data_IF_959581322952
#
_entry.id   IF_959581322952
#
_cell.length_a   1.000
_cell.length_b   1.000
_cell.length_c   1.000
_cell.angle_alpha   90.00
_cell.angle_beta   90.00
_cell.angle_gamma   90.00
#
_symmetry.space_group_name_H-M   'P 1'
#
loop_
_entity.id
_entity.type
_entity.pdbx_description
1 polymer ?
#
# COMPACT_ATOMS: atom_id res chain seq x y z
N UNK A 1 -16.47 36.33 -0.64
CA UNK A 1 -16.44 35.06 -1.50
C UNK A 1 -15.05 34.41 -1.04
N UNK A 2 -14.09 35.10 -1.59
CA UNK A 2 -12.42 34.40 -1.45
C UNK A 2 -12.18 34.18 -0.09
N UNK A 3 -12.14 34.96 1.54
CA UNK A 3 -12.06 34.94 2.38
C UNK A 3 -12.81 33.88 3.11
N UNK A 4 -14.15 33.56 2.40
CA UNK A 4 -14.83 32.23 3.29
C UNK A 4 -14.19 31.00 2.72
N UNK A 5 -13.78 30.71 1.29
CA UNK A 5 -12.91 29.87 0.75
C UNK A 5 -11.84 29.42 1.34
N UNK A 6 -11.24 31.06 0.90
CA UNK A 6 -9.77 30.59 2.20
C UNK A 6 -9.98 30.00 3.33
N UNK A 7 -11.17 30.57 4.34
CA UNK A 7 -11.17 29.75 5.79
C UNK A 7 -11.74 28.63 6.00
N UNK A 8 -12.33 27.89 4.69
CA UNK A 8 -12.81 26.64 4.29
C UNK A 8 -11.97 26.02 4.16
N UNK A 9 -10.92 26.60 3.42
CA UNK A 9 -10.06 25.63 2.92
C UNK A 9 -8.73 25.32 4.57
N UNK A 10 -9.00 26.34 4.94
CA UNK A 10 -8.00 26.19 5.80
C UNK A 10 -8.01 25.69 7.24
N UNK A 11 -9.22 25.59 7.52
CA UNK A 11 -10.10 24.75 8.05
C UNK A 11 -10.17 23.41 7.98
N UNK A 12 -10.30 22.99 6.39
CA UNK A 12 -10.48 21.88 6.58
C UNK A 12 -8.84 21.33 6.27
N UNK A 13 -8.12 21.86 5.61
CA UNK A 13 -6.98 21.13 5.97
C UNK A 13 -6.15 21.16 6.90
N UNK A 14 -6.62 22.13 8.06
CA UNK A 14 -6.47 21.96 9.74
C UNK A 14 -6.87 20.82 10.19
N UNK A 15 -8.19 20.62 10.18
CA UNK A 15 -9.29 19.46 10.31
C UNK A 15 -8.33 18.38 9.65
N UNK A 16 -7.97 18.08 8.12
CA UNK A 16 -7.19 16.90 7.75
C UNK A 16 -5.88 16.76 8.55
N UNK A 17 -5.38 17.44 8.48
CA UNK A 17 -4.02 17.59 9.17
C UNK A 17 -3.92 16.85 10.42
N UNK A 18 -5.14 17.41 11.25
CA UNK A 18 -5.70 16.62 12.88
C UNK A 18 -6.13 15.30 12.35
N UNK A 19 -6.35 14.86 11.42
CA UNK A 19 -7.40 13.56 11.02
C UNK A 19 -6.59 12.52 10.63
N UNK A 20 -5.40 12.88 9.77
CA UNK A 20 -3.86 12.60 8.78
C UNK A 20 -3.03 12.22 10.54
N UNK A 21 -3.28 13.20 11.41
CA UNK A 21 -2.23 12.97 12.48
C UNK A 21 -2.92 12.40 14.02
N UNK A 22 -4.01 11.63 13.52
CA UNK A 22 -4.76 10.87 14.43
C UNK A 22 -5.17 11.72 15.77
N UNK A 23 -5.17 13.32 15.91
CA UNK A 23 -5.91 13.91 16.46
C UNK A 23 -7.23 13.76 16.63
N UNK A 24 -7.50 13.37 15.57
CA UNK A 24 -9.88 13.63 15.72
C UNK A 24 -10.02 12.27 15.17
N UNK A 25 -10.44 11.76 15.83
CA UNK A 25 -11.77 10.16 15.63
C UNK A 25 -12.67 10.59 14.41
N UNK A 26 -12.60 10.07 13.38
CA UNK A 26 -13.70 9.58 12.44
C UNK A 26 -14.72 9.66 13.08
N UNK A 27 -14.66 9.24 14.25
CA UNK A 27 -16.32 8.48 15.27
C UNK A 27 -17.66 9.36 14.95
N UNK A 28 -17.80 10.88 14.76
CA UNK A 28 -18.91 11.74 14.59
C UNK A 28 -18.49 11.50 12.96
N UNK A 29 -20.47 11.07 12.54
CA UNK A 29 -20.67 11.33 11.37
C UNK A 29 -20.41 12.16 10.14
N UNK A 30 -20.88 13.72 10.87
CA UNK A 30 -20.07 14.96 10.27
C UNK A 30 -19.08 15.31 9.91
N UNK A 31 -18.30 14.38 10.14
CA UNK A 31 -16.21 14.64 10.09
C UNK A 31 -15.94 13.42 9.07
N UNK A 32 -16.58 12.28 9.51
CA UNK A 32 -16.31 10.97 8.61
C UNK A 32 -16.83 11.41 7.13
N UNK A 33 -18.11 12.03 6.84
CA UNK A 33 -18.42 12.62 5.80
C UNK A 33 -18.16 13.85 5.10
N UNK A 34 -17.65 15.04 5.46
CA UNK A 34 -16.49 15.60 5.27
C UNK A 34 -15.30 15.08 4.49
N UNK A 35 -14.34 14.34 5.62
CA UNK A 35 -13.08 13.95 4.79
C UNK A 35 -13.80 12.94 3.77
N UNK A 36 -14.16 12.25 4.08
CA UNK A 36 -14.80 11.18 2.39
C UNK A 36 -15.07 12.10 1.31
N UNK A 37 -15.86 13.66 1.25
CA UNK A 37 -16.70 14.25 0.01
C UNK A 37 -14.68 15.02 0.05
N UNK A 38 -13.88 15.54 0.73
CA UNK A 38 -12.47 15.85 0.41
C UNK A 38 -11.73 15.21 -0.44
N UNK A 39 -11.70 13.49 0.16
CA UNK A 39 -10.98 12.58 -0.61
C UNK A 39 -11.73 12.29 -1.86
N UNK A 40 -13.09 12.44 -2.47
CA UNK A 40 -13.48 12.21 -3.44
C UNK A 40 -12.85 13.16 -4.18
N UNK A 41 -12.88 14.78 -4.06
CA UNK A 41 -12.75 15.62 -4.45
C UNK A 41 -10.80 15.63 -4.89
N UNK A 42 -10.12 15.34 -4.20
CA UNK A 42 -8.60 15.58 -4.02
C UNK A 42 -8.04 14.17 -5.26
N UNK A 43 -8.91 12.96 -5.10
CA UNK A 43 -8.82 11.65 -5.97
C UNK A 43 -9.18 12.23 -7.05
N UNK A 44 -10.17 12.93 -7.39
CA UNK A 44 -10.32 13.27 -8.89
C UNK A 44 -9.35 14.21 -9.73
N UNK A 45 -9.05 15.16 -8.91
CA UNK A 45 -7.87 16.16 -9.07
C UNK A 45 -6.34 15.00 -9.27
N UNK A 46 -6.14 14.33 -8.94
CA UNK A 46 -4.76 13.90 -8.26
C UNK A 46 -4.27 13.65 -10.02
N UNK A 47 -2.71 13.62 -10.49
CA UNK A 47 -2.54 13.17 -11.81
C UNK A 47 -2.33 11.77 -11.25
N UNK A 48 -2.13 10.64 -11.77
CA UNK A 48 -1.77 9.45 -11.87
C UNK A 48 -0.62 9.19 -12.78
N UNK A 49 0.46 8.46 -12.27
CA UNK A 49 1.40 8.32 -13.25
C UNK A 49 1.71 6.40 -13.40
N UNK A 50 1.44 5.85 -14.42
CA UNK A 50 1.94 4.61 -14.01
C UNK A 50 3.59 4.68 -14.27
N UNK A 51 4.18 3.65 -13.00
CA UNK A 51 5.87 4.22 -12.63
C UNK A 51 6.56 2.62 -13.27
N UNK A 52 5.54 1.88 -12.88
CA UNK A 52 6.25 0.25 -13.34
C UNK A 52 5.33 -0.45 -14.34
N UNK A 53 5.66 -0.74 -15.37
CA UNK A 53 4.22 -1.33 -16.24
C UNK A 53 4.38 -2.89 -15.48
N UNK A 54 3.39 -3.00 -15.51
CA UNK A 54 3.20 -4.76 -15.10
C UNK A 54 1.24 -5.47 -15.93
N UNK A 55 1.71 -6.50 -15.80
CA UNK A 55 -0.11 -7.07 -15.81
C UNK A 55 -0.80 -7.35 -14.65
N UNK A 56 -2.01 -6.71 -14.88
CA UNK A 56 -3.03 -7.58 -14.03
C UNK A 56 -3.31 -9.03 -13.99
N UNK A 57 -3.17 -9.47 -13.08
CA UNK A 57 -3.48 -11.00 -13.17
C UNK A 57 -4.90 -11.41 -14.32
N UNK A 58 -4.44 -12.47 -14.78
CA UNK A 58 -5.48 -13.21 -15.71
C UNK A 58 -6.86 -13.72 -15.05
N UNK A 59 -7.75 -13.79 -15.79
CA UNK A 59 -9.56 -14.61 -15.24
C UNK A 59 -10.25 -13.86 -14.34
N UNK A 60 -9.43 -12.98 -13.99
CA UNK A 60 -10.14 -12.26 -12.60
C UNK A 60 -11.48 -10.91 -13.01
N UNK A 61 -10.43 -10.70 -14.14
CA UNK A 61 -12.03 -9.23 -14.71
C UNK A 61 -12.08 -10.03 -16.29
N UNK A 62 -13.58 -10.39 -16.10
CA UNK A 62 -14.05 -10.81 -17.24
C UNK A 62 -13.86 -9.29 -18.35
N UNK A 63 -14.53 -9.63 -19.60
CA UNK A 63 -14.58 -8.72 -20.91
C UNK A 63 -15.87 -7.50 -20.09
N UNK A 64 -16.88 -8.20 -19.81
CA UNK A 64 -17.66 -7.55 -19.30
C UNK A 64 -17.25 -6.22 -18.17
N UNK A 65 -15.83 -6.77 -17.07
CA UNK A 65 -16.13 -5.95 -16.22
C UNK A 65 -14.81 -4.88 -16.92
N UNK A 66 -14.11 -5.23 -18.05
CA UNK A 66 -12.98 -4.52 -18.36
C UNK A 66 -13.80 -3.54 -18.97
N UNK A 67 -15.05 -3.73 -19.80
CA UNK A 67 -15.88 -2.65 -20.54
C UNK A 67 -16.13 -1.58 -19.66
N UNK A 68 -16.96 -2.28 -18.03
CA UNK A 68 -17.32 -1.59 -16.92
C UNK A 68 -16.57 -0.32 -16.71
N UNK A 69 -15.09 -0.90 -16.81
CA UNK A 69 -13.69 0.05 -15.94
C UNK A 69 -13.78 1.00 -16.91
N UNK A 70 -14.21 0.83 -18.18
CA UNK A 70 -13.54 1.85 -19.13
C UNK A 70 -14.71 2.72 -19.09
N UNK A 71 -15.96 2.55 -19.06
CA UNK A 71 -17.42 2.95 -19.19
C UNK A 71 -17.29 3.88 -17.98
N UNK A 72 -16.66 3.74 -17.09
CA UNK A 72 -16.78 4.31 -15.62
C UNK A 72 -18.19 3.84 -14.69
N UNK A 73 -18.56 2.59 -15.10
CA UNK A 73 -19.81 1.73 -14.59
C UNK A 73 -19.08 0.97 -13.13
N UNK A 74 -19.01 1.54 -11.91
CA UNK A 74 -18.33 1.25 -10.77
C UNK A 74 -19.25 1.24 -9.57
N UNK A 75 -19.32 0.71 -8.44
CA UNK A 75 -19.86 0.76 -7.41
C UNK A 75 -18.63 0.73 -6.24
N UNK A 76 -18.23 1.66 -5.57
CA UNK A 76 -17.67 1.56 -4.29
C UNK A 76 -18.05 1.38 -3.34
N UNK A 77 -17.56 0.42 -2.35
CA UNK A 77 -17.89 0.16 -1.08
C UNK A 77 -17.34 -0.21 -0.41
N UNK A 78 -17.34 0.50 1.17
CA UNK A 78 -16.56 -0.07 2.25
C UNK A 78 -16.76 -1.09 2.46
N UNK A 79 -16.02 -1.67 3.75
CA UNK A 79 -15.68 -2.57 4.28
C UNK A 79 -16.79 -3.16 5.42
N UNK A 80 -17.83 -2.03 6.00
CA UNK A 80 -18.43 -2.25 6.62
C UNK A 80 -20.12 -2.40 5.67
N UNK A 81 -20.12 -2.03 4.77
CA UNK A 81 -21.48 -1.98 3.49
C UNK A 81 -21.44 -3.49 3.23
N UNK A 82 -20.01 -4.27 3.07
CA UNK A 82 -20.09 -5.37 3.06
C UNK A 82 -21.46 -6.38 2.79
N UNK A 83 -21.66 -6.52 3.99
CA UNK A 83 -22.51 -7.84 4.92
C UNK A 83 -23.85 -7.05 4.39
N UNK A 84 -24.37 -6.20 4.07
CA UNK A 84 -25.21 -5.86 3.17
C UNK A 84 -25.63 -5.59 1.86
N UNK A 85 -24.81 -5.60 1.38
CA UNK A 85 -24.22 -5.48 -0.33
C UNK A 85 -24.61 -6.14 -0.92
N UNK A 86 -25.65 -6.13 -1.84
CA UNK A 86 -26.61 -6.85 -3.25
C UNK A 86 -25.61 -6.56 -4.57
N UNK A 87 -25.02 -7.53 -5.09
CA UNK A 87 -24.43 -7.32 -6.17
C UNK A 87 -25.11 -6.48 -7.03
N UNK A 88 -24.59 -5.63 -8.16
CA UNK A 88 -25.08 -5.19 -9.27
C UNK A 88 -24.77 -5.51 -10.11
N UNK A 89 -25.41 -6.22 -11.81
CA UNK A 89 -24.71 -6.98 -12.68
C UNK A 89 -24.47 -6.02 -13.48
N UNK A 90 -24.86 -4.35 -13.58
CA UNK A 90 -24.54 -3.24 -14.62
C UNK A 90 -23.34 -2.77 -13.95
N UNK A 91 -22.39 -2.28 -12.78
CA UNK A 91 -21.62 -1.88 -12.00
C UNK A 91 -20.50 -3.04 -11.81
N UNK A 92 -18.79 -2.54 -11.76
CA UNK A 92 -18.17 -3.61 -11.17
C UNK A 92 -18.05 -3.39 -9.46
N UNK A 93 -17.84 -3.80 -8.50
CA UNK A 93 -17.98 -3.60 -7.19
C UNK A 93 -16.59 -3.77 -7.02
N UNK A 94 -16.04 -2.70 -5.91
CA UNK A 94 -14.62 -2.07 -5.84
C UNK A 94 -14.77 -1.68 -4.69
N UNK A 95 -14.35 -2.60 -3.05
CA UNK A 95 -14.27 -2.69 -1.91
C UNK A 95 -12.97 -2.33 -1.63
N UNK A 96 -13.36 -0.84 -0.60
CA UNK A 96 -12.06 -0.12 0.33
C UNK A 96 -12.10 -0.48 1.52
N UNK A 97 -10.43 -1.83 1.90
CA UNK A 97 -10.30 -1.86 3.68
C UNK A 97 -9.93 -0.88 3.92
N UNK A 98 -10.76 0.56 4.40
CA UNK A 98 -9.48 1.35 5.00
C UNK A 98 -9.02 0.84 7.09
N UNK A 99 -7.94 1.81 6.96
CA UNK A 99 -7.30 1.45 8.63
C UNK A 99 -8.04 1.60 9.88
N UNK A 100 -9.21 1.78 9.80
CA UNK A 100 -10.27 1.36 11.27
C UNK A 100 -10.97 -0.58 10.85
N UNK A 101 -10.65 -0.83 9.77
CA UNK A 101 -11.43 -2.28 9.15
C UNK A 101 -10.90 -3.33 10.62
N UNK A 102 -11.45 -3.97 10.66
CA UNK A 102 -11.24 -5.09 11.59
C UNK A 102 -11.38 -6.55 10.96
N UNK A 103 -11.87 -7.65 11.22
CA UNK A 103 -12.48 -8.77 11.44
C UNK A 103 -11.76 -9.00 9.61
N UNK A 104 -10.76 -9.05 9.34
CA UNK A 104 -10.36 -9.49 7.94
C UNK A 104 -10.94 -10.91 7.09
N UNK A 105 -10.95 -11.73 8.07
CA UNK A 105 -11.41 -12.81 7.93
C UNK A 105 -13.17 -13.16 7.38
N UNK A 106 -13.97 -12.29 7.95
CA UNK A 106 -15.62 -11.78 7.96
C UNK A 106 -15.35 -11.28 6.30
N UNK A 107 -14.31 -10.02 6.27
CA UNK A 107 -14.49 -9.16 5.31
C UNK A 107 -13.73 -10.13 3.61
N UNK A 108 -12.91 -10.79 4.05
CA UNK A 108 -12.66 -12.06 2.66
C UNK A 108 -13.61 -12.74 2.46
N UNK A 109 -14.13 -13.19 3.47
CA UNK A 109 -15.35 -14.33 3.39
C UNK A 109 -16.48 -13.66 2.75
N UNK A 110 -16.73 -12.08 3.09
CA UNK A 110 -17.51 -11.93 2.29
C UNK A 110 -17.72 -11.25 1.10
N UNK A 111 -16.04 -10.90 0.52
CA UNK A 111 -15.83 -10.59 -0.48
C UNK A 111 -16.14 -11.71 -1.80
N UNK A 112 -15.66 -12.89 -1.28
CA UNK A 112 -15.89 -14.27 -1.94
C UNK A 112 -17.43 -14.71 -2.07
N UNK A 113 -18.44 -14.24 -1.07
CA UNK A 113 -20.03 -14.13 -1.30
C UNK A 113 -20.18 -13.34 -2.21
N UNK A 114 -20.15 -12.60 -1.73
CA UNK A 114 -20.94 -11.41 -2.78
C UNK A 114 -19.70 -10.97 -4.05
N UNK A 115 -18.97 -11.81 -4.94
CA UNK A 115 -18.19 -11.84 -5.48
C UNK A 115 -17.86 -10.85 -5.73
N UNK A 116 -16.98 -9.97 -4.71
CA UNK A 116 -16.39 -8.65 -5.00
C UNK A 116 -14.81 -9.04 -6.43
N UNK A 117 -14.57 -8.13 -7.17
CA UNK A 117 -14.06 -8.51 -7.97
C UNK A 117 -12.18 -7.56 -7.78
N UNK A 118 -12.73 -6.55 -6.73
CA UNK A 118 -11.50 -5.75 -6.53
C UNK A 118 -11.31 -5.10 -5.44
N UNK A 119 -10.55 -5.66 -4.23
CA UNK A 119 -10.37 -5.12 -3.01
C UNK A 119 -8.95 -4.43 -3.09
N UNK A 120 -9.03 -2.88 -2.59
CA UNK A 120 -8.23 -2.05 -2.01
C UNK A 120 -7.95 -2.02 -0.38
N UNK A 121 -6.51 -2.43 -0.03
CA UNK A 121 -6.17 -2.64 1.66
C UNK A 121 -5.04 -1.98 1.86
N UNK A 122 -5.85 -1.21 2.69
CA UNK A 122 -4.70 -0.27 3.43
C UNK A 122 -3.90 -1.63 4.56
N UNK A 123 -2.76 -0.53 5.32
CA UNK A 123 -1.53 -1.25 6.05
C UNK A 123 -2.03 -2.57 7.37
N UNK A 124 -3.71 -2.64 7.95
CA UNK A 124 -3.98 -3.31 8.33
C UNK A 124 -4.04 -4.72 7.60
N UNK A 125 -4.93 -4.83 7.15
CA UNK A 125 -5.54 -6.03 6.28
C UNK A 125 -4.14 -6.80 5.45
N UNK A 126 -3.36 -5.58 5.10
CA UNK A 126 -2.03 -6.14 4.00
C UNK A 126 -1.04 -6.61 5.07
N UNK A 127 -0.81 -5.77 6.20
CA UNK A 127 0.20 -6.43 7.02
C UNK A 127 -0.62 -8.28 7.84
N UNK A 128 -2.32 -8.00 8.31
CA UNK A 128 -2.83 -9.53 8.61
C UNK A 128 -2.05 -10.56 7.00
N UNK A 129 -1.87 -10.40 6.17
CA UNK A 129 -1.84 -11.20 5.29
C UNK A 129 -0.48 -12.21 5.52
N UNK A 130 0.30 -11.50 5.84
CA UNK A 130 1.59 -11.85 6.60
C UNK A 130 1.36 -12.86 7.69
N UNK A 131 0.48 -13.34 7.96
CA UNK A 131 0.11 -14.15 8.92
C UNK A 131 -0.27 -15.47 8.69
N UNK A 132 -0.05 -16.37 9.38
CA UNK A 132 -0.41 -17.50 8.65
C UNK A 132 -2.31 -17.96 8.70
N UNK A 133 -2.99 -17.54 9.12
CA UNK A 133 -4.48 -17.07 8.82
C UNK A 133 -4.27 -15.98 8.22
N UNK A 134 -4.27 -14.85 8.13
CA UNK A 134 -4.22 -14.19 6.42
C UNK A 134 -3.90 -14.68 5.46
N UNK A 135 -2.70 -15.77 5.67
CA UNK A 135 -2.11 -16.02 4.12
C UNK A 135 -3.18 -17.07 3.40
N UNK A 136 -4.21 -18.18 4.59
CA UNK A 136 -5.08 -18.80 3.90
C UNK A 136 -6.37 -17.98 3.52
N UNK A 137 -6.02 -17.04 4.15
CA UNK A 137 -7.22 -16.23 3.72
C UNK A 137 -6.79 -15.21 2.50
N UNK A 138 -5.64 -14.73 2.08
CA UNK A 138 -5.15 -14.27 0.43
C UNK A 138 -5.30 -15.50 -0.39
N UNK A 139 -5.01 -16.77 -0.37
CA UNK A 139 -5.22 -17.68 -1.64
C UNK A 139 -6.58 -17.93 -2.02
N UNK A 140 -7.78 -17.94 -1.05
CA UNK A 140 -9.03 -17.85 -1.22
C UNK A 140 -9.42 -16.19 -1.89
N UNK A 141 -8.78 -15.09 -1.46
CA UNK A 141 -9.16 -14.52 -2.16
C UNK A 141 -8.64 -13.68 -3.24
N UNK A 142 -7.16 -14.44 -3.81
CA UNK A 142 -6.74 -14.24 -5.29
C UNK A 142 -7.05 -14.96 -6.50
N UNK A 143 -8.03 -16.50 -5.82
CA UNK A 143 -8.44 -17.14 -6.61
C UNK A 143 -9.32 -16.03 -7.67
N UNK A 144 -10.26 -14.99 -7.17
CA UNK A 144 -11.17 -14.72 -8.08
C UNK A 144 -11.30 -12.88 -7.72
N UNK A 145 -10.40 -12.72 -6.86
CA UNK A 145 -10.35 -11.02 -6.90
C UNK A 145 -8.95 -9.95 -6.94
N UNK A 146 -8.80 -9.06 -7.50
CA UNK A 146 -7.64 -8.33 -7.89
C UNK A 146 -7.57 -7.70 -6.32
N UNK A 147 -6.50 -7.91 -5.98
CA UNK A 147 -5.60 -6.94 -4.66
C UNK A 147 -5.20 -6.27 -5.15
N UNK A 148 -5.30 -5.13 -4.46
CA UNK A 148 -4.80 -3.90 -4.57
C UNK A 148 -4.03 -3.65 -3.30
N UNK A 149 -3.04 -2.19 -3.50
CA UNK A 149 -2.08 -2.62 -2.19
C UNK A 149 -2.26 -0.75 -2.01
N UNK A 150 -2.13 -0.14 -1.00
CA UNK A 150 -2.31 1.56 -0.56
C UNK A 150 -0.51 0.79 -0.35
N UNK A 151 0.44 1.17 -1.00
CA UNK A 151 2.01 1.05 -0.45
C UNK A 151 2.82 2.56 0.01
N UNK A 152 2.15 2.91 1.17
CA UNK A 152 2.44 3.92 1.89
C UNK A 152 3.93 3.74 2.68
N UNK A 153 4.57 3.21 3.07
CA UNK A 153 6.09 2.98 3.39
C UNK A 153 6.66 1.42 3.60
N UNK A 154 7.69 1.07 3.88
CA UNK A 154 8.51 0.47 4.36
C UNK A 154 7.88 -0.83 4.78
N UNK A 155 6.45 -0.21 5.48
CA UNK A 155 5.94 -1.47 6.41
C UNK A 155 5.15 -2.83 5.48
N UNK A 156 5.13 -1.65 4.35
CA UNK A 156 4.47 -2.43 3.03
C UNK A 156 5.29 -3.46 2.32
N UNK A 157 6.54 -3.43 2.95
CA UNK A 157 7.42 -4.10 1.53
C UNK A 157 7.51 -5.94 1.96
N UNK A 158 6.53 -6.27 3.05
CA UNK A 158 6.28 -7.75 2.59
C UNK A 158 5.55 -8.19 1.82
N UNK A 159 4.46 -7.40 1.72
CA UNK A 159 3.27 -7.44 0.39
C UNK A 159 4.50 -7.65 -1.24
N UNK A 160 5.40 -7.62 -1.64
CA UNK A 160 5.90 -8.24 -2.83
C UNK A 160 6.09 -9.14 -3.09
N UNK A 161 6.20 -9.86 -1.51
CA UNK A 161 6.20 -11.50 -2.00
C UNK A 161 4.82 -12.08 -1.69
N UNK A 162 3.66 -11.29 -1.30
CA UNK A 162 2.39 -11.93 -1.44
C UNK A 162 2.10 -11.34 -2.90
N UNK A 163 2.89 -10.78 -3.80
CA UNK A 163 2.37 -10.43 -4.95
C UNK A 163 0.78 -9.77 -4.91
N UNK A 164 0.96 -8.61 -4.75
CA UNK A 164 -0.24 -7.71 -5.11
C UNK A 164 -0.54 -7.64 -6.74
N UNK A 165 -2.22 -7.22 -7.13
CA UNK A 165 -2.44 -7.31 -8.62
C UNK A 165 -1.75 -5.35 -9.07
N UNK A 166 -2.14 -5.40 -7.57
CA UNK A 166 -1.39 -3.35 -8.39
C UNK A 166 -1.14 -2.51 -7.12
N UNK A 167 0.29 -2.05 -6.88
CA UNK A 167 -0.02 -0.94 -5.92
C UNK A 167 0.22 0.25 -6.58
N UNK A 168 -0.84 0.98 -5.88
CA UNK A 168 -1.08 2.18 -5.56
C UNK A 168 0.10 2.90 -4.15
N UNK A 169 1.00 3.34 -4.91
CA UNK A 169 2.30 4.35 -3.98
C UNK A 169 1.59 5.80 -3.91
N UNK A 170 1.58 6.53 -2.62
CA UNK A 170 1.43 7.37 -2.46
C UNK A 170 3.05 8.38 -2.25
N UNK A 171 3.42 9.35 -3.38
CA UNK A 171 4.85 9.81 -3.80
C UNK A 171 4.87 11.12 -3.08
N UNK A 172 5.93 11.58 -2.35
CA UNK A 172 6.16 12.97 -2.15
C UNK A 172 7.42 13.19 -2.26
N UNK A 173 7.96 13.71 -2.77
CA UNK A 173 9.66 14.08 -3.29
C UNK A 173 10.32 13.07 -3.48
N UNK A 174 10.15 12.32 -4.55
CA UNK A 174 10.48 10.90 -4.88
C UNK A 174 10.61 9.86 -3.48
N UNK A 175 10.04 10.22 -2.46
CA UNK A 175 9.36 9.27 -1.20
C UNK A 175 8.18 8.52 -1.27
N UNK A 176 7.73 7.65 -1.01
CA UNK A 176 7.12 6.27 -0.39
C UNK A 176 7.14 6.71 0.95
N UNK A 177 6.03 7.46 1.51
CA UNK A 177 5.97 7.49 3.22
C UNK A 177 4.60 7.87 4.03
N UNK A 178 4.70 6.95 4.85
CA UNK A 178 3.66 7.00 5.81
C UNK A 178 3.73 8.52 6.58
N UNK A 179 2.07 9.00 6.75
CA UNK A 179 1.99 10.10 7.52
C UNK A 179 3.01 10.18 8.86
N UNK A 180 2.28 9.19 9.30
CA UNK A 180 3.27 9.21 10.62
C UNK A 180 4.71 8.30 11.06
N UNK A 181 4.54 7.08 10.66
CA UNK A 181 5.73 6.15 10.70
C UNK A 181 6.80 6.27 10.00
N UNK A 182 8.40 5.96 10.58
CA UNK A 182 9.36 6.34 10.54
C UNK A 182 9.99 5.19 9.53
N UNK A 183 9.64 5.35 8.23
CA UNK A 183 10.12 3.99 7.36
C UNK A 183 9.50 4.59 6.43
N UNK A 184 9.81 5.86 5.42
CA UNK A 184 10.04 6.16 4.08
C UNK A 184 10.94 5.28 3.12
N UNK A 185 10.38 4.70 2.05
CA UNK A 185 10.88 4.61 0.74
C UNK A 185 11.11 5.45 -0.55
N UNK A 186 12.15 4.73 -0.89
CA UNK A 186 12.22 5.47 -2.36
C UNK A 186 11.69 4.79 -3.43
N UNK A 187 10.84 5.52 -4.10
CA UNK A 187 10.22 4.90 -5.16
C UNK A 187 11.47 4.01 -6.38
N UNK A 188 12.56 5.02 -6.47
CA UNK A 188 14.18 4.08 -7.25
C UNK A 188 13.87 2.87 -6.35
N UNK A 189 14.23 2.84 -5.39
CA UNK A 189 14.56 1.15 -4.28
C UNK A 189 13.56 0.43 -5.27
N UNK A 190 12.15 0.93 -5.09
CA UNK A 190 11.17 0.14 -5.51
C UNK A 190 11.27 -0.51 -6.93
N UNK A 191 11.48 0.31 -7.21
CA UNK A 191 11.44 0.57 -9.00
C UNK A 191 12.50 -1.20 -9.42
N UNK A 192 13.80 -0.87 -8.56
CA UNK A 192 14.95 -1.46 -8.58
C UNK A 192 14.90 -3.02 -8.06
N UNK A 193 14.07 -2.80 -7.04
CA UNK A 193 13.08 -4.44 -6.28
C UNK A 193 12.47 -5.25 -7.51
N UNK A 194 11.18 -4.71 -7.81
CA UNK A 194 10.82 -5.26 -8.66
C UNK A 194 11.28 -5.53 -10.06
N UNK A 195 12.06 -5.05 -10.62
CA UNK A 195 12.88 -5.02 -11.93
C UNK A 195 13.91 -6.16 -11.59
N UNK A 196 14.28 -6.64 -10.59
CA UNK A 196 15.70 -7.33 -10.27
C UNK A 196 14.97 -8.52 -10.19
N UNK A 197 14.25 -8.70 -9.08
CA UNK A 197 13.51 -10.07 -8.97
C UNK A 197 12.42 -10.09 -9.54
N UNK A 198 12.20 -10.02 -10.56
CA UNK A 198 10.88 -9.75 -11.53
C UNK A 198 9.81 -9.59 -10.88
N UNK A 199 9.21 -9.37 -10.35
CA UNK A 199 8.13 -8.73 -9.96
C UNK A 199 7.29 -8.47 -11.04
N UNK A 200 6.52 -9.26 -11.70
CA UNK A 200 5.39 -8.60 -12.41
C UNK A 200 4.09 -7.76 -11.56
N UNK A 201 4.32 -6.85 -11.14
CA UNK A 201 3.38 -6.13 -10.61
C UNK A 201 3.11 -4.48 -10.95
N UNK A 202 2.04 -3.97 -12.02
CA UNK A 202 1.70 -2.40 -11.97
C UNK A 202 2.08 -1.65 -11.26
N UNK A 203 2.61 -0.53 -11.34
CA UNK A 203 3.07 0.30 -9.78
C UNK A 203 2.38 1.81 -10.48
N UNK A 204 1.24 2.01 -9.50
CA UNK A 204 0.86 3.63 -9.86
C UNK A 204 0.93 4.59 -8.68
N UNK A 205 1.91 5.39 -9.19
CA UNK A 205 1.64 7.00 -8.32
C UNK A 205 0.72 7.85 -8.39
N UNK A 206 0.67 7.98 -7.39
CA UNK A 206 -0.47 9.44 -7.13
C UNK A 206 0.57 10.28 -6.36
N UNK A 207 0.38 11.81 -6.28
CA UNK A 207 0.74 12.94 -5.05
C UNK A 207 -0.09 12.37 -3.77
N UNK A 208 1.12 12.17 -3.07
CA UNK A 208 0.66 12.00 -1.33
C UNK A 208 -0.64 12.63 -0.75
N UNK A 209 -0.71 13.73 -1.41
CA UNK A 209 -1.97 15.16 -0.93
C UNK A 209 -3.03 14.12 -1.64
N UNK A 210 -3.26 13.43 -2.87
CA UNK A 210 -4.00 12.77 -3.49
C UNK A 210 -4.53 12.03 -3.01
N UNK A 211 -3.73 11.08 -2.26
CA UNK A 211 -4.35 9.80 -1.52
C UNK A 211 -4.49 9.69 0.17
N UNK A 212 -5.85 10.38 0.34
CA UNK A 212 -6.76 9.93 1.96
C UNK A 212 -7.60 8.21 1.87
N UNK A 213 -6.82 7.86 3.29
CA UNK A 213 -7.22 6.80 3.68
C UNK A 213 -8.46 6.61 3.37
N UNK A 214 -9.27 7.17 2.74
CA UNK A 214 -11.14 6.90 3.15
C UNK A 214 -11.32 5.97 1.96
N UNK A 215 -12.68 5.84 2.20
CA UNK A 215 -13.39 4.94 1.14
C UNK A 215 -13.47 5.29 0.04
N UNK A 216 -14.05 6.81 -0.54
CA UNK A 216 -14.48 7.90 -1.14
C UNK A 216 -12.90 7.71 -2.22
N UNK A 217 -11.58 8.34 -1.55
CA UNK A 217 -11.02 8.58 -2.13
C UNK A 217 -9.96 7.20 -2.94
N UNK A 218 -9.83 6.03 -1.54
CA UNK A 218 -9.45 5.26 -2.08
C UNK A 218 -9.87 4.39 -3.41
N UNK A 219 -11.18 3.83 -3.21
CA UNK A 219 -12.05 3.75 -4.62
C UNK A 219 -12.15 4.22 -5.86
N UNK A 220 -12.07 5.43 -6.10
CA UNK A 220 -11.71 6.05 -7.27
C UNK A 220 -9.98 6.01 -7.44
N UNK A 221 -8.71 6.45 -6.53
CA UNK A 221 -8.02 6.53 -7.06
C UNK A 221 -7.47 4.85 -7.86
N UNK A 222 -8.32 3.83 -6.81
CA UNK A 222 -7.79 2.55 -7.85
C UNK A 222 -8.45 2.30 -8.86
N UNK A 223 -9.89 2.63 -8.95
CA UNK A 223 -10.04 2.51 -10.27
C UNK A 223 -9.40 3.34 -11.48
N UNK A 224 -9.33 4.41 -11.43
CA UNK A 224 -8.36 5.15 -12.47
C UNK A 224 -7.24 4.33 -12.26
N UNK A 225 -6.26 4.13 -11.68
CA UNK A 225 -4.97 3.31 -11.80
C UNK A 225 -5.90 1.78 -12.17
N UNK A 226 -6.55 1.16 -11.99
CA UNK A 226 -6.92 -0.20 -12.72
C UNK A 226 -6.87 0.28 -14.29
N UNK A 227 -7.59 1.46 -14.45
CA UNK A 227 -7.96 1.48 -16.03
C UNK A 227 -7.02 2.02 -16.23
N UNK A 228 -5.31 2.49 -15.87
CA UNK A 228 -4.21 3.14 -16.44
C UNK A 228 -3.04 1.47 -16.67
N UNK A 229 -3.30 0.60 -15.77
CA UNK A 229 -2.71 -0.33 -15.58
C UNK A 229 -3.24 -1.62 -16.53
N UNK A 230 -4.69 -1.59 -17.19
CA UNK A 230 -5.17 -2.79 -17.86
C UNK A 230 -4.69 -2.54 -19.25
N UNK A 231 -3.79 -2.06 -19.82
CA UNK A 231 -3.16 -1.91 -20.52
C UNK A 231 -1.52 -3.13 -20.98
N UNK A 232 -1.62 -3.26 -19.71
CA UNK A 232 -0.40 -4.45 -19.58
C UNK A 232 -0.73 -5.83 -20.35
N UNK A 233 0.34 -6.50 -20.73
CA UNK A 233 0.59 -7.60 -21.13
C UNK A 233 -0.16 -9.03 -19.67
N UNK A 234 -0.71 -9.87 -19.88
CA UNK A 234 -1.84 -10.61 -18.62
C UNK A 234 -0.16 -11.54 -17.98
N UNK A 235 -0.62 -11.23 -16.69
CA UNK A 235 0.54 -12.31 -15.39
C UNK A 235 0.10 -13.32 -15.21
N UNK A 236 0.49 -14.47 -15.61
CA UNK A 236 0.31 -15.78 -14.59
C UNK A 236 0.93 -15.86 -13.29
N UNK A 237 0.32 -16.63 -12.51
CA UNK A 237 -0.21 -16.29 -11.04
C UNK A 237 1.60 -17.19 -10.25
N UNK A 238 2.35 -16.44 -10.28
CA UNK A 238 3.60 -17.15 -9.15
C UNK A 238 3.15 -17.74 -8.29
N UNK A 239 3.31 -18.60 -6.99
CA UNK A 239 3.58 -18.96 -6.02
C UNK A 239 4.57 -17.99 -4.60
N UNK A 240 4.23 -17.07 -3.96
CA UNK A 240 4.82 -16.52 -3.33
C UNK A 240 4.52 -17.20 -1.54
N UNK A 241 4.92 -16.81 -0.63
CA UNK A 241 4.87 -17.36 0.71
C UNK A 241 5.50 -16.76 1.62
N UNK A 242 4.99 -16.83 3.06
CA UNK A 242 4.49 -16.53 4.23
C UNK A 242 5.55 -17.15 5.01
N UNK A 243 7.09 -16.59 5.07
CA UNK A 243 7.98 -17.37 6.10
C UNK A 243 8.00 -17.32 7.51
N UNK A 244 7.20 -15.99 7.80
CA UNK A 244 6.68 -15.66 9.03
C UNK A 244 6.40 -14.54 9.30
N UNK A 245 6.20 -14.26 10.70
CA UNK A 245 5.18 -12.87 10.46
C UNK A 245 6.04 -11.55 9.85
N UNK A 246 5.42 -10.91 8.83
CA UNK A 246 5.62 -9.68 8.36
C UNK A 246 7.03 -9.90 7.14
N UNK A 247 7.26 -11.38 7.09
CA UNK A 247 8.64 -12.07 6.14
C UNK A 247 8.17 -12.90 4.97
N UNK A 248 7.76 -12.57 4.15
CA UNK A 248 7.52 -13.01 3.01
C UNK A 248 8.77 -13.49 1.76
N UNK A 249 8.84 -14.71 1.05
CA UNK A 249 9.52 -14.78 -0.33
C UNK A 249 8.55 -15.07 -1.52
N UNK A 250 9.65 -14.33 -2.55
CA UNK A 250 9.57 -14.48 -3.85
C UNK A 250 10.66 -14.72 -4.55
N UNK A 251 10.53 -16.30 -4.76
CA UNK A 251 11.65 -16.83 -5.81
C UNK A 251 12.89 -16.92 -4.48
N UNK A 252 13.88 -16.24 -4.99
CA UNK A 252 15.16 -15.85 -4.09
C UNK A 252 15.21 -14.86 -3.31
N UNK A 253 14.52 -14.04 -3.31
CA UNK A 253 14.03 -12.92 -2.34
C UNK A 253 13.33 -13.09 -0.96
N UNK A 254 13.63 -12.70 0.02
CA UNK A 254 13.01 -12.48 1.24
C UNK A 254 12.23 -10.86 1.05
N UNK A 255 11.32 -10.59 1.53
CA UNK A 255 11.00 -9.07 1.78
C UNK A 255 10.40 -9.21 3.79
N UNK A 256 11.29 -8.62 4.37
CA UNK A 256 11.44 -8.27 5.68
C UNK A 256 10.77 -6.77 6.13
N UNK A 257 9.70 -6.82 7.09
CA UNK A 257 9.62 -5.60 8.14
C UNK A 257 9.73 -6.15 9.46
N UNK A 258 10.42 -4.99 10.02
CA UNK A 258 11.08 -5.55 11.47
C UNK A 258 10.40 -4.01 12.13
N UNK A 259 9.50 -4.28 13.04
CA UNK A 259 8.47 -3.32 13.47
C UNK A 259 9.26 -3.60 15.26
N UNK A 260 9.59 -4.46 15.96
CA UNK A 260 9.98 -4.54 17.01
C UNK A 260 11.35 -5.99 17.29
N UNK A 261 12.58 -5.60 17.60
CA UNK A 261 13.39 -6.91 17.66
C UNK A 261 13.79 -7.75 17.79
N UNK A 262 12.73 -7.49 19.53
CA UNK A 262 12.51 -8.26 20.38
C UNK A 262 11.54 -9.69 20.24
N UNK A 263 10.52 -8.54 19.37
CA UNK A 263 9.42 -9.84 18.63
C UNK A 263 9.78 -10.37 17.76
N UNK A 264 11.00 -10.51 16.54
CA UNK A 264 11.56 -10.74 15.42
C UNK A 264 11.62 -12.33 15.88
N UNK A 265 10.95 -13.35 14.56
CA UNK A 265 11.16 -14.42 15.01
C UNK A 265 12.15 -14.81 14.24
N UNK A 266 13.30 -15.71 14.19
CA UNK A 266 14.52 -16.15 13.65
C UNK A 266 14.20 -17.57 12.71
N UNK A 267 13.49 -18.21 13.14
CA UNK A 267 13.22 -19.94 12.69
C UNK A 267 13.38 -19.87 11.46
N UNK A 268 12.60 -18.82 10.50
CA UNK A 268 13.16 -18.74 9.15
C UNK A 268 14.21 -18.80 8.56
N UNK A 269 14.86 -18.51 9.46
CA UNK A 269 16.49 -17.96 8.63
C UNK A 269 17.31 -19.27 8.89
N UNK A 270 16.98 -20.34 9.66
CA UNK A 270 17.82 -21.80 9.53
C UNK A 270 17.26 -22.60 8.35
N UNK A 271 16.24 -21.92 7.71
CA UNK A 271 15.55 -22.68 6.55
C UNK A 271 15.95 -22.00 5.48
N UNK A 272 15.95 -20.62 5.54
CA UNK A 272 16.36 -19.76 4.61
C UNK A 272 17.47 -20.33 3.00
N UNK A 273 18.41 -20.89 3.88
CA UNK A 273 19.42 -21.11 2.53
C UNK A 273 18.99 -22.35 2.03
N UNK A 274 18.23 -23.43 2.94
CA UNK A 274 17.49 -24.47 2.02
C UNK A 274 16.23 -24.15 1.40
N UNK A 275 15.74 -23.42 1.49
CA UNK A 275 15.06 -22.45 0.62
C UNK A 275 14.93 -22.10 -0.62
N UNK A 276 16.66 -21.87 -0.56
CA UNK A 276 17.25 -21.26 -1.77
C UNK A 276 17.01 -19.45 -1.71
N UNK A 277 16.73 -18.82 -0.86
CA UNK A 277 16.98 -17.46 -0.51
C UNK A 277 18.09 -16.69 -0.52
N UNK A 278 18.52 -16.38 -1.38
CA UNK A 278 19.98 -15.44 -1.62
C UNK A 278 19.93 -14.20 -1.24
N UNK A 279 18.66 -13.64 -0.96
CA UNK A 279 18.68 -11.94 -1.18
C UNK A 279 17.79 -11.84 0.27
N UNK A 280 17.48 -10.44 0.86
CA UNK A 280 16.62 -10.13 1.97
C UNK A 280 16.61 -8.64 1.66
N UNK A 281 15.62 -8.03 1.55
CA UNK A 281 14.79 -6.90 1.47
C UNK A 281 14.55 -6.81 2.91
N UNK A 282 15.27 -5.26 3.29
CA UNK A 282 15.05 -5.33 4.87
C UNK A 282 14.40 -4.04 4.84
N UNK A 283 13.29 -3.58 5.97
CA UNK A 283 12.61 -2.52 6.36
C UNK A 283 12.21 -2.38 7.64
N UNK A 284 12.47 -1.18 8.29
CA UNK A 284 12.30 -0.82 9.75
C UNK A 284 11.14 -0.26 10.23
N UNK A 285 11.16 -0.32 11.61
CA UNK A 285 10.24 0.72 11.83
C UNK A 285 11.03 1.67 13.08
N UNK A 286 11.19 2.69 12.10
CA UNK A 286 12.65 3.79 13.18
C UNK A 286 11.68 4.69 14.02
N UNK A 287 10.33 3.95 14.87
CA UNK A 287 9.59 4.69 15.94
C UNK A 287 10.14 3.74 16.78
N UNK A 288 10.69 2.58 16.71
CA UNK A 288 10.68 1.66 17.59
C UNK A 288 11.85 1.12 17.37
N UNK A 289 12.27 1.11 16.88
CA UNK A 289 13.86 0.38 15.90
C UNK A 289 15.23 1.49 16.06
N UNK A 290 16.11 1.40 16.94
CA UNK A 290 16.99 2.21 16.64
C UNK A 290 18.17 2.59 15.52
N UNK A 291 18.92 2.73 15.45
CA UNK A 291 19.86 2.94 14.24
C UNK A 291 21.05 1.31 14.80
N UNK A 292 21.30 1.27 15.43
CA UNK A 292 21.85 0.09 16.16
C UNK A 292 21.55 -1.21 16.58
N UNK A 293 20.33 -1.54 16.60
CA UNK A 293 19.39 -2.25 16.51
C UNK A 293 18.76 -2.81 15.41
N UNK A 294 18.60 -1.92 14.15
CA UNK A 294 18.90 -1.96 12.91
C UNK A 294 20.27 -2.91 12.59
N UNK A 295 21.22 -1.87 12.26
CA UNK A 295 22.55 -2.58 12.44
C UNK A 295 22.55 -3.72 12.81
N UNK A 296 22.63 -4.14 13.82
CA UNK A 296 22.70 -5.23 14.72
C UNK A 296 21.58 -6.75 13.75
N UNK A 297 20.83 -6.52 13.37
CA UNK A 297 19.49 -7.36 12.92
C UNK A 297 20.59 -7.56 11.34
N UNK A 298 21.00 -6.30 10.66
CA UNK A 298 21.56 -6.45 9.13
C UNK A 298 23.21 -6.93 9.52
N UNK A 299 23.62 -7.45 10.49
CA UNK A 299 24.69 -7.95 10.61
C UNK A 299 24.60 -9.39 10.87
N UNK A 300 23.60 -10.07 11.29
CA UNK A 300 22.74 -11.12 11.76
C UNK A 300 22.76 -11.73 10.54
N UNK A 301 21.40 -10.89 9.75
CA UNK A 301 21.59 -11.64 8.12
C UNK A 301 23.15 -11.61 8.08
N UNK A 302 23.42 -10.53 7.30
CA UNK A 302 24.81 -11.21 6.53
C UNK A 302 25.80 -11.85 7.08
N UNK A 303 25.71 -12.34 8.45
CA UNK A 303 26.44 -13.58 8.90
C UNK A 303 26.18 -15.06 8.25
N UNK A 304 24.91 -15.00 8.57
CA UNK A 304 23.83 -15.74 7.60
C UNK A 304 24.48 -16.35 6.08
N UNK A 305 25.14 -15.36 5.58
CA UNK A 305 25.51 -15.62 4.19
C UNK A 305 24.75 -15.24 3.11
N UNK A 306 23.42 -14.25 4.16
CA UNK A 306 22.42 -13.35 2.88
C UNK A 306 22.79 -12.75 2.34
N UNK A 307 22.50 -11.74 1.24
CA UNK A 307 22.72 -10.18 0.74
C UNK A 307 21.88 -9.51 1.45
N UNK A 308 21.61 -8.65 1.82
CA UNK A 308 21.05 -7.71 2.60
C UNK A 308 20.61 -6.48 2.33
N UNK A 309 19.58 -5.55 1.84
CA UNK A 309 19.46 -4.91 1.51
C UNK A 309 18.55 -3.70 2.16
N UNK A 310 18.87 -2.36 2.88
CA UNK A 310 18.07 -2.00 3.25
C UNK A 310 17.17 -0.95 2.75
N UNK A 311 16.11 -1.20 2.83
CA UNK A 311 14.73 -0.65 1.98
C UNK A 311 14.15 0.51 1.61
N UNK A 312 14.62 1.30 3.79
CA UNK A 312 13.98 2.43 3.91
C UNK A 312 14.27 3.00 5.02
N UNK A 313 14.37 4.59 4.97
CA UNK A 313 14.92 5.91 5.94
C UNK A 313 14.23 5.94 6.96
N UNK A 314 14.48 6.50 7.46
CA UNK A 314 13.55 6.80 9.50
C UNK A 314 13.24 8.27 9.22
N UNK A 315 12.54 8.49 7.75
CA UNK A 315 11.54 9.66 7.65
C UNK A 315 10.16 9.53 7.40
N UNK A 316 9.08 10.12 8.44
CA UNK A 316 7.94 10.19 7.60
C UNK A 316 7.58 11.54 7.03
N UNK A 317 6.52 11.33 6.33
CA UNK A 317 6.10 12.50 5.37
C UNK A 317 7.05 13.97 5.78
N UNK A 318 6.53 14.76 6.72
CA UNK A 318 6.51 15.68 7.26
C UNK A 318 8.52 16.04 7.31
N UNK A 319 8.71 15.05 7.45
CA UNK A 319 10.44 14.95 7.48
C UNK A 319 10.83 14.99 6.32
N UNK A 320 10.26 14.04 5.66
CA UNK A 320 10.74 14.29 3.83
C UNK A 320 10.02 15.85 3.77
N UNK A 321 9.15 16.34 3.57
CA UNK A 321 8.74 17.82 3.15
C UNK A 321 10.02 18.58 3.76
N UNK A 322 10.43 18.88 5.34
CA UNK A 322 11.18 19.90 5.38
C UNK A 322 13.27 19.33 5.20
N UNK A 323 13.45 18.06 4.78
CA UNK A 323 14.33 17.95 4.29
C UNK A 323 14.50 18.74 2.75
N UNK A 324 13.45 18.24 1.91
CA UNK A 324 13.14 18.82 0.82
C UNK A 324 12.95 20.47 0.19
N UNK A 325 12.44 20.58 1.55
CA UNK A 325 11.94 22.36 1.46
C UNK A 325 13.89 23.20 2.19
N UNK A 326 14.39 22.47 2.76
CA UNK A 326 16.30 22.65 2.63
C UNK A 326 16.80 22.62 1.49
N UNK A 327 16.83 21.45 0.86
CA UNK A 327 17.36 21.52 -0.45
C UNK A 327 17.31 22.16 -1.49
N UNK A 328 15.47 22.91 -1.71
CA UNK A 328 15.34 23.63 -2.47
C UNK A 328 15.81 25.06 -2.25
N UNK A 329 16.05 25.18 -1.07
CA UNK A 329 16.56 26.46 -0.45
C UNK A 329 17.90 26.93 -0.66
N UNK A 330 18.69 25.52 -0.23
CA UNK A 330 20.41 25.37 -0.23
C UNK A 330 20.41 25.55 -2.25
N UNK A 331 20.00 25.16 -2.84
CA UNK A 331 20.44 24.67 -4.30
C UNK A 331 19.73 26.35 -4.70
N UNK A 332 18.57 26.85 -4.22
CA UNK A 332 18.71 28.61 -4.73
C UNK A 332 19.49 29.57 -3.92
N UNK A 333 20.38 29.67 -2.89
CA UNK A 333 21.49 30.17 -2.39
C UNK A 333 23.16 29.42 -2.60
N UNK A 334 23.05 29.69 -4.07
CA UNK A 334 24.78 29.45 -4.08
C UNK A 334 25.58 30.79 -2.70
N UNK A 335 26.52 29.87 -2.33
CA UNK A 335 27.40 30.12 -1.35
C UNK A 335 27.89 31.45 -1.54
N UNK A 336 27.39 32.07 -0.29
CA UNK A 336 28.24 33.23 0.46
C UNK A 336 29.60 32.82 1.56
#
# INVERSE_FOLDING_TARGET
MMRLLLLTITVAAASITLVVDGYISYRTPLMAAMVNGYGAAVADLAPLEVIHQGGLRDGILTAKNRKQLAEGKWTGLNWRELPHYKPKPEALAVLAVTPDASDYEAIVSGCLEKRIKVVVESSGMDAWHSTARGWGGLEKLTAGVLRVVVFDGGHHLPTLGLQPDLLVVPVTMGYIAHGHTRDAMRVEDLSAILEREQIECPVVAVPRWGLVKTTASMNRIVMRALAAAATGDVRHHPEGEVLGSRCTRYGEASFLYVDHVRKMNWGWLESAAADGVKRVYLAFNYDLVSPEQAQEVIQKLKRSGLQVKLANEPLHVAGIIVRGGMRCISARMPWY
#
